data_IF_102654236091
#
_entry.id   IF_102654236091
#
_cell.length_a   1.000
_cell.length_b   1.000
_cell.length_c   1.000
_cell.angle_alpha   90.00
_cell.angle_beta   90.00
_cell.angle_gamma   90.00
#
_symmetry.space_group_name_H-M   'P 1'
#
loop_
_entity.id
_entity.type
_entity.pdbx_description
1 polymer ?
#
# COMPACT_ATOMS: atom_id res chain seq x y z
N UNK A 1 -45.09 20.18 8.60
CA UNK A 1 -43.76 19.80 10.02
C UNK A 1 -42.90 18.81 9.17
N UNK A 2 -42.06 19.34 7.85
CA UNK A 2 -41.03 18.39 7.72
C UNK A 2 -39.75 18.29 8.62
N UNK A 3 -39.31 17.33 9.41
CA UNK A 3 -37.95 17.31 10.01
C UNK A 3 -37.39 16.35 9.24
N UNK A 4 -36.48 16.50 8.73
CA UNK A 4 -35.27 15.90 8.17
C UNK A 4 -34.66 15.15 9.08
N UNK A 5 -34.93 13.76 8.15
CA UNK A 5 -33.54 12.54 9.13
C UNK A 5 -32.56 12.27 7.86
N UNK A 6 -32.03 13.49 7.93
CA UNK A 6 -30.76 13.16 7.07
C UNK A 6 -29.54 13.45 7.86
N UNK A 7 -28.60 12.25 8.06
CA UNK A 7 -27.14 12.13 8.38
C UNK A 7 -26.69 12.43 9.41
N UNK A 8 -27.03 11.56 10.25
CA UNK A 8 -26.03 11.20 11.53
C UNK A 8 -25.33 9.98 11.44
N UNK A 9 -24.73 9.38 10.32
CA UNK A 9 -23.84 8.95 9.76
C UNK A 9 -22.66 9.61 10.33
N UNK A 10 -22.19 9.54 11.76
CA UNK A 10 -20.70 9.40 12.31
C UNK A 10 -19.54 9.35 11.68
N UNK A 11 -19.52 9.69 10.31
CA UNK A 11 -17.91 9.11 9.51
C UNK A 11 -16.92 8.93 10.51
N UNK A 12 -16.41 7.91 11.78
CA UNK A 12 -15.61 8.31 12.63
C UNK A 12 -14.21 8.26 11.57
N UNK A 13 -13.89 9.93 11.83
CA UNK A 13 -12.32 10.54 10.82
C UNK A 13 -11.73 9.51 11.99
N UNK A 14 -11.58 8.21 10.81
CA UNK A 14 -9.67 7.58 11.00
C UNK A 14 -8.46 8.50 10.69
N UNK A 15 -8.21 9.38 11.74
CA UNK A 15 -6.69 10.48 11.29
C UNK A 15 -5.63 9.68 12.28
N UNK A 16 -4.77 9.23 12.06
CA UNK A 16 -3.72 8.96 12.96
C UNK A 16 -2.24 10.40 13.47
N UNK A 17 -2.73 10.85 14.24
CA UNK A 17 -2.05 12.50 14.43
C UNK A 17 -0.41 12.69 14.49
N UNK A 18 -0.10 12.74 13.30
CA UNK A 18 1.16 13.23 13.63
C UNK A 18 2.61 12.01 13.32
N UNK A 19 2.42 10.89 12.95
CA UNK A 19 3.27 9.68 12.65
C UNK A 19 3.39 9.22 11.50
N UNK A 20 3.46 10.26 10.50
CA UNK A 20 4.05 9.76 8.84
C UNK A 20 5.64 9.36 8.84
N UNK A 21 6.38 9.56 9.58
CA UNK A 21 7.74 9.36 9.10
C UNK A 21 7.52 7.91 10.70
N UNK A 22 7.64 7.97 11.32
CA UNK A 22 7.40 6.92 11.97
C UNK A 22 6.01 5.91 11.58
N UNK A 23 5.13 6.02 11.47
CA UNK A 23 3.86 5.19 10.72
C UNK A 23 5.28 4.27 9.37
N UNK A 24 5.53 5.26 8.60
CA UNK A 24 6.67 4.58 7.52
C UNK A 24 7.76 3.91 7.90
N UNK A 25 8.29 3.99 8.91
CA UNK A 25 9.57 3.47 9.67
C UNK A 25 9.23 2.15 10.21
N UNK A 26 7.84 2.06 11.32
CA UNK A 26 7.36 0.70 11.76
C UNK A 26 6.71 -0.48 10.54
N UNK A 27 6.43 0.26 9.65
CA UNK A 27 5.87 -0.51 8.50
C UNK A 27 7.07 -0.76 7.70
N UNK A 28 8.25 -0.14 7.32
CA UNK A 28 9.36 -0.80 6.98
C UNK A 28 10.00 -2.28 8.33
N UNK A 29 9.78 -1.87 9.16
CA UNK A 29 10.55 -2.87 10.08
C UNK A 29 9.41 -3.94 10.12
N UNK A 30 8.09 -3.84 9.74
CA UNK A 30 7.32 -4.90 9.86
C UNK A 30 7.35 -5.66 8.20
N UNK A 31 8.03 -5.16 7.41
CA UNK A 31 8.60 -5.44 6.09
C UNK A 31 9.81 -5.89 6.42
N UNK A 32 10.44 -5.63 7.39
CA UNK A 32 12.12 -6.71 7.51
C UNK A 32 11.49 -7.84 8.09
N UNK A 33 10.48 -8.37 8.86
CA UNK A 33 10.19 -9.50 9.49
C UNK A 33 9.07 -9.85 8.75
N UNK A 34 8.50 -9.44 7.41
CA UNK A 34 7.82 -10.30 6.81
C UNK A 34 6.21 -10.22 6.62
N UNK A 35 5.87 -9.13 8.27
CA UNK A 35 4.37 -9.15 8.27
C UNK A 35 3.68 -8.37 7.73
N UNK A 36 2.01 -9.10 7.45
CA UNK A 36 1.92 -7.84 6.58
C UNK A 36 1.78 -7.49 5.11
N UNK A 37 2.92 -8.54 4.54
CA UNK A 37 3.55 -8.67 3.46
C UNK A 37 2.16 -8.88 2.48
N UNK A 38 1.61 -8.16 1.69
CA UNK A 38 0.39 -8.73 0.75
C UNK A 38 0.75 -8.66 -0.28
N UNK A 39 1.98 -8.43 -1.04
CA UNK A 39 2.69 -8.60 -2.27
C UNK A 39 4.25 -8.85 -2.43
N UNK A 40 4.22 -9.69 -3.66
CA UNK A 40 5.95 -10.17 -4.09
C UNK A 40 6.11 -9.35 -5.11
N UNK A 41 6.81 -8.52 -5.37
CA UNK A 41 7.52 -8.51 -6.54
C UNK A 41 8.75 -8.94 -7.08
N UNK A 42 8.47 -9.05 -8.33
CA UNK A 42 9.68 -10.20 -9.05
C UNK A 42 10.05 -9.48 -10.17
N UNK A 43 11.44 -9.25 -10.27
CA UNK A 43 12.13 -8.50 -11.44
C UNK A 43 13.02 -9.59 -11.81
N UNK A 44 12.72 -8.93 -13.03
CA UNK A 44 13.78 -10.11 -14.25
C UNK A 44 13.84 -11.32 -13.74
N UNK A 45 12.94 -12.38 -13.30
CA UNK A 45 12.86 -13.59 -12.65
C UNK A 45 13.37 -14.40 -11.73
N UNK A 46 14.31 -12.97 -10.54
CA UNK A 46 14.97 -13.74 -10.25
C UNK A 46 15.06 -12.68 -8.94
N UNK A 47 14.97 -11.36 -8.97
CA UNK A 47 15.08 -10.73 -7.81
C UNK A 47 13.31 -10.78 -7.13
N UNK A 48 13.39 -11.50 -5.94
CA UNK A 48 11.76 -11.09 -4.91
C UNK A 48 11.93 -10.27 -3.95
N UNK A 49 10.80 -8.84 -3.92
CA UNK A 49 10.92 -8.64 -2.90
C UNK A 49 9.21 -7.98 -2.25
N UNK A 50 9.42 -8.73 -1.26
CA UNK A 50 8.31 -8.41 -0.09
C UNK A 50 7.95 -7.02 0.42
N UNK A 51 6.66 -6.62 0.05
CA UNK A 51 6.21 -5.26 0.88
C UNK A 51 4.60 -5.33 0.65
N UNK A 52 4.21 -4.02 1.12
CA UNK A 52 2.97 -3.76 1.47
C UNK A 52 2.54 -2.91 -0.20
N UNK A 53 1.45 -3.31 -0.85
CA UNK A 53 0.82 -2.77 -1.60
C UNK A 53 0.55 -1.20 -1.45
N UNK A 54 -0.48 -1.23 -0.39
CA UNK A 54 -0.54 0.25 -0.13
C UNK A 54 0.62 1.29 0.09
N UNK A 55 1.53 0.91 0.54
CA UNK A 55 3.00 1.74 0.44
C UNK A 55 3.69 2.04 -0.68
N UNK A 56 4.10 0.79 -1.29
CA UNK A 56 4.14 0.60 -3.06
C UNK A 56 3.46 1.51 -3.98
N UNK A 57 2.00 1.52 -3.70
CA UNK A 57 0.74 2.42 -4.67
C UNK A 57 1.03 4.01 -3.88
N UNK A 58 1.72 3.73 -2.62
CA UNK A 58 1.35 5.51 -2.44
C UNK A 58 2.87 6.02 -3.03
N UNK A 59 3.84 5.34 -2.75
CA UNK A 59 5.36 6.27 -3.36
C UNK A 59 5.49 5.94 -4.97
N UNK A 60 4.48 5.18 -5.87
CA UNK A 60 4.03 4.99 -7.72
C UNK A 60 2.76 4.97 -7.91
N UNK A 61 2.50 5.81 -8.78
CA UNK A 61 1.52 5.64 -9.75
C UNK A 61 1.85 4.44 -10.82
N UNK A 62 2.08 4.19 -10.98
CA UNK A 62 2.83 3.18 -11.86
C UNK A 62 2.37 1.41 -10.93
N UNK A 63 2.73 1.51 -9.91
CA UNK A 63 2.81 0.34 -8.95
C UNK A 63 1.25 0.86 -8.41
N UNK A 64 0.66 1.22 -8.34
CA UNK A 64 -0.84 2.02 -8.23
C UNK A 64 -1.59 1.16 -8.95
N UNK A 65 -1.72 1.30 -10.27
CA UNK A 65 -2.33 1.40 -11.28
C UNK A 65 -2.32 -0.04 -11.63
N UNK A 66 -0.91 -0.59 -11.76
CA UNK A 66 -0.51 -2.08 -11.54
C UNK A 66 -1.71 -2.92 -10.95
N UNK A 67 -1.37 -2.52 -9.42
CA UNK A 67 -1.88 -3.34 -8.21
C UNK A 67 -4.01 -3.10 -8.54
N UNK A 68 -4.09 -2.68 -8.72
CA UNK A 68 -5.48 -2.26 -9.36
C UNK A 68 -5.96 -2.77 -10.44
N UNK A 69 -5.22 -2.66 -11.16
CA UNK A 69 -5.69 -3.69 -12.77
C UNK A 69 -5.16 -5.12 -12.52
N UNK A 70 -4.55 -5.62 -11.31
CA UNK A 70 -4.09 -7.15 -11.31
C UNK A 70 -3.97 -7.35 -9.92
N UNK A 71 -5.04 -7.45 -9.00
CA UNK A 71 -5.20 -7.34 -7.65
C UNK A 71 -4.12 -9.24 -7.12
N UNK A 72 -3.20 -9.56 -7.94
CA UNK A 72 -2.49 -10.46 -7.89
C UNK A 72 -1.78 -10.24 -6.41
N UNK A 73 -0.96 -11.17 -5.54
CA UNK A 73 0.06 -11.09 -4.66
C UNK A 73 1.38 -11.61 -5.46
N UNK A 74 1.39 -11.10 -6.54
CA UNK A 74 3.00 -11.25 -6.98
C UNK A 74 3.00 -10.23 -8.54
N UNK A 75 3.46 -9.78 -8.72
CA UNK A 75 4.11 -8.58 -9.48
C UNK A 75 4.96 -8.69 -10.48
N UNK A 76 4.75 -9.18 -11.56
CA UNK A 76 6.09 -9.16 -12.57
C UNK A 76 6.42 -7.74 -12.91
N UNK A 77 7.78 -6.96 -12.47
CA UNK A 77 8.17 -5.77 -12.86
C UNK A 77 9.43 -5.96 -13.60
N UNK A 78 9.59 -4.98 -14.36
CA UNK A 78 10.53 -4.83 -15.45
C UNK A 78 12.41 -4.79 -14.47
N UNK A 79 13.27 -5.05 -14.67
CA UNK A 79 14.30 -4.77 -14.00
C UNK A 79 14.56 -3.31 -13.67
N UNK A 80 14.36 -2.33 -14.57
CA UNK A 80 14.48 -0.78 -14.21
C UNK A 80 14.08 -0.77 -13.27
N UNK A 81 12.19 -0.48 -12.88
CA UNK A 81 11.65 -0.63 -12.45
C UNK A 81 11.69 -1.14 -10.98
N UNK A 82 12.60 -2.13 -10.75
CA UNK A 82 13.07 -2.44 -9.21
C UNK A 82 13.95 -1.69 -8.89
N UNK A 83 14.62 -1.07 -9.50
CA UNK A 83 15.81 -0.21 -8.95
C UNK A 83 15.59 1.03 -7.98
N UNK A 84 14.10 1.40 -8.50
CA UNK A 84 14.02 2.28 -7.30
C UNK A 84 12.82 1.61 -6.16
N UNK A 85 12.60 0.85 -6.14
CA UNK A 85 12.39 0.03 -5.00
C UNK A 85 13.00 -0.55 -4.06
#
# INVERSE_FOLDING_TARGET
PFRNEASDCLYECFRLPGHGDTALSNMNFLRTQQHFCDVTIVAGGRRMFRGHKVVLAACSAFLRDQFLMNPSSELQVKPFVARFL
#
